data_IF_649946036089
#
_entry.id   IF_649946036089
#
_cell.length_a   1.000
_cell.length_b   1.000
_cell.length_c   1.000
_cell.angle_alpha   90.00
_cell.angle_beta   90.00
_cell.angle_gamma   90.00
#
_symmetry.space_group_name_H-M   'P 1'
#
loop_
_entity.id
_entity.type
_entity.pdbx_description
1 polymer ?
#
# COMPACT_ATOMS: atom_id res chain seq x y z
N UNK A 1 13.68 -15.68 -14.57
CA UNK A 1 12.78 -14.83 -14.64
C UNK A 1 11.67 -14.77 -13.81
N UNK A 2 10.73 -14.55 -12.37
CA UNK A 2 9.56 -14.44 -12.08
C UNK A 2 8.79 -13.89 -12.87
N UNK A 3 7.59 -14.12 -13.48
CA UNK A 3 6.90 -13.70 -14.04
C UNK A 3 5.76 -13.64 -13.07
N UNK A 4 5.19 -12.40 -13.10
CA UNK A 4 3.90 -11.83 -12.36
C UNK A 4 2.64 -12.80 -12.62
N UNK A 5 2.30 -13.59 -11.87
CA UNK A 5 1.19 -13.70 -11.74
C UNK A 5 -0.43 -12.88 -12.23
N UNK A 6 -1.75 -13.37 -13.26
CA UNK A 6 -2.61 -12.75 -13.63
C UNK A 6 -3.15 -11.92 -11.88
N UNK A 7 -3.43 -12.80 -10.93
CA UNK A 7 -4.07 -12.04 -9.77
C UNK A 7 -2.89 -11.02 -9.69
N UNK A 8 -1.47 -11.22 -9.18
CA UNK A 8 -0.34 -9.94 -9.55
C UNK A 8 -0.72 -8.90 -10.30
N UNK A 9 -1.61 -8.90 -11.52
CA UNK A 9 -1.24 -8.28 -12.50
C UNK A 9 -2.54 -7.32 -12.47
N UNK A 10 -3.49 -7.96 -12.29
CA UNK A 10 -5.10 -7.29 -11.65
C UNK A 10 -5.17 -6.40 -10.70
N UNK A 11 -4.24 -7.11 -9.24
CA UNK A 11 -4.40 -5.86 -8.21
C UNK A 11 -3.45 -5.11 -8.38
N UNK A 12 -1.80 -4.81 -9.29
CA UNK A 12 -1.38 -4.25 -9.63
C UNK A 12 -2.14 -2.82 -10.16
N UNK A 13 -2.46 -2.98 -12.04
CA UNK A 13 -3.82 -2.14 -12.45
C UNK A 13 -4.75 -1.10 -11.78
N UNK A 14 -5.13 -2.26 -10.41
CA UNK A 14 -6.24 -1.82 -9.26
C UNK A 14 -5.39 -0.44 -8.42
N UNK A 15 -3.80 -0.67 -8.30
CA UNK A 15 -3.63 0.39 -7.42
C UNK A 15 -3.23 1.57 -7.28
N UNK A 16 -3.85 2.63 -6.36
CA UNK A 16 -3.73 3.89 -6.44
C UNK A 16 -3.09 4.76 -5.66
N UNK A 17 -2.61 5.48 -6.10
CA UNK A 17 -1.19 6.16 -5.29
C UNK A 17 -1.91 7.62 -4.68
N UNK A 18 -1.99 7.08 -3.37
CA UNK A 18 -3.23 7.98 -2.54
C UNK A 18 -2.14 8.68 -1.53
N UNK A 19 -2.12 10.47 -1.11
CA UNK A 19 -1.92 11.11 0.02
C UNK A 19 -2.27 11.17 1.49
N UNK A 20 -1.92 10.15 2.47
CA UNK A 20 -2.42 10.71 3.83
C UNK A 20 -1.68 11.83 4.50
N UNK A 21 -2.62 12.23 5.24
CA UNK A 21 -2.43 14.27 5.40
C UNK A 21 -2.17 13.77 7.19
N UNK A 22 -2.21 12.40 7.57
CA UNK A 22 -2.55 12.40 9.51
C UNK A 22 -4.12 12.92 10.40
N UNK A 23 -4.76 12.02 8.80
CA UNK A 23 -6.04 12.53 8.98
C UNK A 23 -7.01 10.61 9.19
N UNK A 24 -6.51 9.78 8.34
CA UNK A 24 -6.92 8.36 8.64
C UNK A 24 -5.86 8.06 9.63
N UNK A 25 -6.99 7.09 10.22
CA UNK A 25 -6.69 6.27 11.12
C UNK A 25 -6.47 4.67 11.24
N UNK A 26 -5.70 4.41 11.38
CA UNK A 26 -5.18 3.25 11.74
C UNK A 26 -4.83 2.22 12.46
N UNK A 27 -5.38 0.98 12.74
CA UNK A 27 -5.55 0.07 14.56
C UNK A 27 -3.99 0.50 14.39
N UNK A 28 -3.80 0.37 15.99
CA UNK A 28 -2.27 0.03 16.39
C UNK A 28 -2.45 -0.70 17.68
N UNK A 29 -1.47 -1.42 18.43
CA UNK A 29 -1.67 -2.36 19.53
C UNK A 29 -2.45 -1.45 20.91
N UNK A 30 -1.53 -0.41 21.24
CA UNK A 30 -2.55 0.66 22.37
C UNK A 30 -3.27 1.68 21.42
N UNK A 31 -3.67 1.56 20.47
CA UNK A 31 -4.44 2.54 20.08
C UNK A 31 -4.82 2.81 18.15
N UNK A 32 -4.40 4.04 18.01
CA UNK A 32 -4.15 3.96 16.60
C UNK A 32 -3.12 5.35 15.81
N UNK A 33 -2.60 4.89 15.04
CA UNK A 33 -1.74 5.68 13.93
C UNK A 33 -2.76 6.36 12.61
N UNK A 34 -1.82 7.60 12.74
CA UNK A 34 -2.16 9.07 11.80
C UNK A 34 -1.19 8.76 10.63
N UNK A 35 -1.05 8.13 9.57
CA UNK A 35 0.10 8.23 8.95
C UNK A 35 0.60 9.45 8.03
N UNK A 36 1.23 10.17 7.65
CA UNK A 36 1.43 11.09 6.61
C UNK A 36 2.20 10.75 5.45
N UNK A 37 2.20 10.63 3.91
CA UNK A 37 3.10 10.31 3.31
C UNK A 37 2.13 9.73 1.92
N UNK A 38 2.64 9.46 0.57
CA UNK A 38 2.62 9.02 0.05
C UNK A 38 1.93 7.44 0.34
N UNK A 39 1.34 6.62 -0.44
CA UNK A 39 0.99 5.03 -0.34
C UNK A 39 -0.02 4.64 -1.23
N UNK A 40 0.38 3.11 -1.60
CA UNK A 40 -0.83 2.63 -2.17
C UNK A 40 -2.38 2.22 -1.78
N UNK A 41 -3.37 2.35 -2.14
CA UNK A 41 -4.59 1.95 -1.80
C UNK A 41 -5.34 0.92 -3.09
N UNK A 42 -5.43 -0.26 -2.83
CA UNK A 42 -6.40 -0.78 -3.76
C UNK A 42 -8.02 -0.55 -3.39
N UNK A 43 -8.98 -0.57 -4.00
CA UNK A 43 -9.84 0.08 -4.44
C UNK A 43 -11.25 -0.60 -2.80
N UNK A 44 -10.80 -1.99 -3.40
CA UNK A 44 -11.93 -2.80 -2.78
C UNK A 44 -10.55 -3.39 -1.51
N UNK A 45 -9.45 -3.70 -1.48
CA UNK A 45 -8.63 -4.47 -0.37
C UNK A 45 -8.47 -3.34 0.65
N UNK A 46 -7.94 -2.26 0.22
CA UNK A 46 -7.61 -0.88 1.00
C UNK A 46 -6.30 -0.72 0.70
N UNK A 47 -5.23 -0.48 1.90
CA UNK A 47 -4.22 0.09 2.43
C UNK A 47 -3.43 -0.81 1.84
N UNK A 48 -2.34 -0.68 1.17
CA UNK A 48 -0.91 -1.88 1.02
C UNK A 48 -0.11 -1.28 2.32
N UNK A 49 0.20 -2.51 2.82
CA UNK A 49 1.70 -2.73 3.81
C UNK A 49 2.24 -3.97 3.61
N UNK A 50 2.89 -4.11 4.26
CA UNK A 50 3.78 -5.66 4.51
C UNK A 50 3.18 -6.18 5.68
N UNK A 51 3.70 -7.89 5.65
CA UNK A 51 2.95 -8.48 6.40
C UNK A 51 4.16 -7.85 8.00
N UNK A 52 3.21 -7.75 9.10
CA UNK A 52 3.77 -7.35 10.36
C UNK A 52 3.25 -5.58 10.71
N UNK A 53 3.41 -4.86 9.25
CA UNK A 53 3.17 -3.33 9.70
C UNK A 53 1.88 -3.10 9.93
N UNK A 54 2.04 -1.89 10.72
CA UNK A 54 0.44 -1.48 11.12
C UNK A 54 0.29 -0.29 10.74
N UNK A 55 1.05 0.56 9.64
CA UNK A 55 1.01 1.09 9.02
C UNK A 55 1.25 1.18 7.35
N UNK A 56 0.37 2.03 6.33
CA UNK A 56 0.64 1.69 5.25
C UNK A 56 1.70 2.25 4.23
N UNK A 57 2.57 1.16 3.26
CA UNK A 57 3.64 1.51 3.34
C UNK A 57 3.54 2.82 2.28
N UNK A 58 4.64 4.14 3.20
CA UNK A 58 4.92 5.12 2.58
C UNK A 58 6.54 5.35 2.15
N UNK A 59 7.07 4.40 1.66
CA UNK A 59 8.66 5.03 0.81
C UNK A 59 9.23 6.49 1.35
N UNK A 60 10.42 6.73 1.70
CA UNK A 60 10.76 7.76 1.69
C UNK A 60 10.93 8.64 0.52
N UNK A 61 10.87 8.21 -0.58
CA UNK A 61 10.78 8.73 -1.94
C UNK A 61 9.31 9.45 -1.87
N UNK A 62 8.60 9.24 -0.96
CA UNK A 62 7.07 9.60 -1.22
C UNK A 62 6.55 8.66 -2.73
N UNK A 63 5.99 9.95 -3.36
CA UNK A 63 4.96 9.81 -4.71
C UNK A 63 6.06 9.56 -6.11
N UNK A 64 7.22 9.95 -5.81
CA UNK A 64 8.06 9.37 -7.21
C UNK A 64 8.55 7.60 -6.61
N UNK A 65 8.59 7.66 -5.65
CA UNK A 65 9.35 6.07 -5.59
C UNK A 65 7.92 5.23 -5.71
N UNK A 66 6.58 5.83 -5.72
CA UNK A 66 5.72 4.71 -6.30
C UNK A 66 5.48 4.90 -7.73
N UNK A 67 5.89 6.06 -8.09
CA UNK A 67 5.37 6.06 -9.32
C UNK A 67 6.92 5.56 -10.39
N UNK A 68 7.57 5.05 -9.84
CA UNK A 68 8.70 4.54 -9.80
C UNK A 68 8.26 3.01 -10.15
N UNK A 69 7.57 2.29 -9.11
CA UNK A 69 7.41 1.02 -9.12
C UNK A 69 6.28 0.41 -10.03
N UNK A 70 5.31 0.92 -10.04
CA UNK A 70 4.49 1.69 -11.19
C UNK A 70 4.94 0.84 -12.51
N UNK A 71 5.90 1.96 -12.98
CA UNK A 71 6.57 2.09 -14.03
C UNK A 71 7.47 1.16 -14.56
N UNK A 72 7.85 0.31 -13.38
CA UNK A 72 8.30 -1.06 -13.35
C UNK A 72 7.32 -2.40 -13.39
N UNK A 73 6.01 -2.24 -13.79
CA UNK A 73 5.30 -2.80 -13.71
C UNK A 73 4.83 -3.26 -12.69
N UNK A 74 4.75 -2.42 -11.53
CA UNK A 74 4.29 -2.83 -10.17
C UNK A 74 4.93 -4.01 -9.01
N UNK A 75 4.27 -4.38 -8.43
CA UNK A 75 4.65 -5.59 -7.32
C UNK A 75 5.02 -7.01 -8.36
N UNK A 76 5.98 -7.66 -7.87
CA UNK A 76 5.73 -9.30 -8.21
C UNK A 76 4.49 -10.44 -7.71
N UNK A 77 4.97 -10.04 -6.27
CA UNK A 77 3.67 -11.20 -5.92
C UNK A 77 3.22 -9.72 -4.49
N UNK A 78 2.03 -10.74 -4.06
CA UNK A 78 1.90 -9.96 -2.90
C UNK A 78 1.45 -10.94 -1.78
N UNK A 79 1.91 -12.06 -1.81
CA UNK A 79 2.27 -13.07 -0.79
C UNK A 79 2.84 -12.42 0.58
N UNK A 80 3.44 -11.99 0.74
CA UNK A 80 3.85 -10.91 1.93
C UNK A 80 3.07 -9.87 2.24
N UNK A 81 1.98 -9.41 1.60
CA UNK A 81 1.62 -8.18 1.57
C UNK A 81 0.49 -8.07 2.83
N UNK A 82 -0.33 -7.40 3.41
CA UNK A 82 -1.53 -7.18 4.60
C UNK A 82 -2.27 -6.05 4.00
N UNK A 83 -3.59 -5.79 3.89
CA UNK A 83 -4.02 -4.69 3.37
C UNK A 83 -4.99 -4.29 4.53
N UNK A 84 -4.28 -2.77 5.02
CA UNK A 84 -4.79 -2.07 6.17
C UNK A 84 -6.02 -1.27 5.50
N UNK A 85 -7.17 -1.38 6.94
CA UNK A 85 -8.70 -0.54 6.66
C UNK A 85 -8.63 0.27 7.34
N UNK A 86 -9.00 1.31 7.44
CA UNK A 86 -8.74 2.74 8.42
C UNK A 86 -10.00 2.15 8.88
N UNK A 87 -9.59 2.98 10.49
CA UNK A 87 -11.17 2.80 11.51
C UNK A 87 -11.71 3.87 11.00
N UNK A 88 -13.12 3.61 11.18
CA UNK A 88 -14.70 4.74 11.05
C UNK A 88 -14.27 5.49 12.24
#
# INVERSE_FOLDING_TARGET
MESRTLETITINNSLEIVRLNGNVKFKAPLGYTLPCGYCFKHPEKGYFAFAGDIVPYIPRGGKKALLSIMESGGFLDFDNSVWLQPLN
#
